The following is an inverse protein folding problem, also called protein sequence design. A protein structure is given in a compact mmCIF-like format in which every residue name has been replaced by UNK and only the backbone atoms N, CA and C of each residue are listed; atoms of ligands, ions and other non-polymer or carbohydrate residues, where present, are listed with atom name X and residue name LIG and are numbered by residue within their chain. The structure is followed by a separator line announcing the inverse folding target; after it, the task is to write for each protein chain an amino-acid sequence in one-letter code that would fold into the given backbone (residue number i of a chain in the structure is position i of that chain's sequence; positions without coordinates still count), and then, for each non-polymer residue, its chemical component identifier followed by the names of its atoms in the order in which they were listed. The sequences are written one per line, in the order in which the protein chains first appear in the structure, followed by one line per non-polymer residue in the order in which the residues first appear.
data_IF_156440654581
#
_entry.id   IF_156440654581
#
_cell.length_a   1.000
_cell.length_b   1.000
_cell.length_c   1.000
_cell.angle_alpha   90.00
_cell.angle_beta   90.00
_cell.angle_gamma   90.00
#
_symmetry.space_group_name_H-M   'P 1'
#
loop_
_entity.id
_entity.type
_entity.pdbx_description
1 polymer ?
#
# COMPACT_ATOMS: atom_id res chain seq x y z
N UNK A 1 -3.73 -26.55 -61.92
CA UNK A 1 -3.10 -27.43 -61.02
C UNK A 1 -3.45 -27.17 -59.67
N UNK A 2 -3.82 -28.47 -58.45
CA UNK A 2 -4.45 -28.48 -57.24
C UNK A 2 -2.82 -28.69 -56.60
N UNK A 3 -2.96 -27.32 -56.09
CA UNK A 3 -1.43 -27.00 -54.80
C UNK A 3 -1.81 -28.24 -53.73
N UNK A 4 -1.09 -29.60 -53.38
CA UNK A 4 -1.34 -30.20 -52.68
C UNK A 4 -1.18 -29.48 -51.03
N UNK A 5 -2.05 -29.46 -50.29
CA UNK A 5 -2.07 -28.67 -49.00
C UNK A 5 -0.93 -29.84 -47.87
N UNK A 6 -0.17 -29.42 -47.40
CA UNK A 6 1.20 -30.37 -46.24
C UNK A 6 0.17 -30.13 -45.25
N UNK A 7 -0.98 -31.21 -45.09
CA UNK A 7 -1.29 -30.90 -43.30
C UNK A 7 -0.32 -31.23 -42.03
N UNK A 8 -0.57 -31.10 -40.89
CA UNK A 8 0.42 -31.19 -39.72
C UNK A 8 0.51 -33.06 -39.36
N UNK A 9 1.37 -33.28 -38.79
CA UNK A 9 1.91 -34.47 -38.40
C UNK A 9 1.22 -34.46 -37.19
N UNK A 10 0.47 -35.75 -36.51
CA UNK A 10 0.14 -35.34 -35.30
C UNK A 10 1.21 -36.00 -33.98
N UNK A 11 2.39 -35.88 -34.40
CA UNK A 11 3.52 -36.07 -33.95
C UNK A 11 3.88 -34.29 -33.53
N UNK A 12 4.14 -33.89 -34.35
CA UNK A 12 4.48 -31.95 -34.63
C UNK A 12 3.55 -31.45 -33.73
N UNK A 13 2.55 -31.74 -33.57
CA UNK A 13 1.50 -31.04 -32.53
C UNK A 13 1.59 -31.63 -31.29
N UNK A 14 2.01 -32.70 -30.76
CA UNK A 14 1.97 -33.70 -29.79
C UNK A 14 3.22 -32.65 -29.26
N UNK A 15 4.77 -32.88 -29.73
CA UNK A 15 5.87 -31.89 -29.52
C UNK A 15 5.10 -30.29 -28.70
N UNK A 16 4.67 -30.13 -29.73
CA UNK A 16 4.62 -28.49 -29.75
C UNK A 16 3.77 -28.19 -28.08
N UNK A 17 2.49 -28.87 -27.70
CA UNK A 17 1.57 -28.93 -26.93
C UNK A 17 2.76 -29.17 -25.14
N UNK A 18 3.86 -30.21 -25.51
CA UNK A 18 4.21 -30.95 -24.65
C UNK A 18 5.27 -29.69 -24.15
N UNK A 19 5.39 -29.20 -25.17
CA UNK A 19 6.74 -27.92 -24.77
C UNK A 19 5.87 -26.91 -24.23
N UNK A 20 4.90 -26.42 -25.07
CA UNK A 20 3.95 -25.28 -23.89
C UNK A 20 3.52 -25.74 -23.24
N UNK A 21 3.34 -26.73 -22.54
CA UNK A 21 2.77 -27.41 -21.02
C UNK A 21 4.31 -27.31 -20.13
N UNK A 22 5.31 -27.54 -20.55
CA UNK A 22 6.39 -27.25 -20.18
C UNK A 22 6.40 -26.07 -19.52
N UNK A 23 6.42 -24.52 -20.55
CA UNK A 23 7.14 -23.72 -20.12
C UNK A 23 5.74 -22.97 -19.44
N UNK A 24 4.97 -22.89 -19.33
CA UNK A 24 3.37 -22.57 -18.84
C UNK A 24 3.70 -22.94 -17.61
N UNK A 25 3.74 -24.09 -16.84
CA UNK A 25 3.57 -24.70 -15.92
C UNK A 25 5.03 -24.08 -15.20
N UNK A 26 6.85 -24.00 -15.56
CA UNK A 26 7.43 -22.92 -14.87
C UNK A 26 7.01 -21.57 -14.89
N UNK A 27 6.56 -20.86 -15.75
CA UNK A 27 6.26 -19.38 -16.03
C UNK A 27 5.33 -18.91 -15.27
N UNK A 28 4.39 -19.94 -14.87
CA UNK A 28 2.89 -19.44 -13.72
C UNK A 28 4.10 -19.72 -12.45
N UNK A 29 4.91 -20.12 -11.77
CA UNK A 29 5.22 -20.10 -10.72
C UNK A 29 6.27 -18.94 -10.54
N UNK A 30 7.38 -18.42 -11.53
CA UNK A 30 7.99 -17.70 -11.27
C UNK A 30 7.71 -16.45 -11.62
N UNK A 31 6.04 -16.38 -12.11
CA UNK A 31 5.49 -15.02 -12.32
C UNK A 31 4.40 -14.47 -11.31
N UNK A 32 4.55 -15.53 -10.43
CA UNK A 32 3.75 -15.56 -9.41
C UNK A 32 4.61 -15.08 -7.77
N UNK A 33 5.75 -15.05 -7.87
CA UNK A 33 6.84 -15.22 -7.03
C UNK A 33 7.68 -13.52 -7.64
N UNK A 34 7.32 -13.33 -8.72
CA UNK A 34 7.74 -11.66 -9.17
C UNK A 34 6.75 -11.46 -8.59
N UNK A 35 5.46 -11.60 -8.81
CA UNK A 35 4.18 -10.23 -8.87
C UNK A 35 4.10 -9.79 -7.04
N UNK A 36 4.17 -11.25 -6.11
CA UNK A 36 4.53 -11.07 -4.56
C UNK A 36 5.49 -10.31 -4.89
N UNK A 37 6.61 -10.40 -4.69
CA UNK A 37 7.98 -9.62 -4.23
C UNK A 37 7.52 -8.01 -5.07
N UNK A 38 7.07 -7.50 -5.95
CA UNK A 38 6.41 -6.20 -6.79
C UNK A 38 5.48 -5.96 -5.59
N UNK A 39 4.52 -6.26 -5.30
CA UNK A 39 3.24 -6.08 -4.46
C UNK A 39 4.02 -5.64 -2.79
N UNK A 40 5.00 -6.42 -2.52
CA UNK A 40 5.12 -6.16 -1.53
C UNK A 40 6.29 -5.06 -1.18
N UNK A 41 7.33 -4.32 -2.43
CA UNK A 41 7.91 -3.26 -2.41
C UNK A 41 6.95 -2.36 -2.56
N UNK A 42 5.87 -2.34 -3.57
CA UNK A 42 4.93 -1.27 -3.22
C UNK A 42 4.49 -0.48 -2.22
N UNK A 43 4.14 -1.86 -1.43
CA UNK A 43 3.64 -1.50 -0.02
C UNK A 43 4.90 -0.58 1.16
N UNK A 44 6.02 -1.10 0.87
CA UNK A 44 6.83 -0.74 1.69
C UNK A 44 7.43 0.49 1.03
N UNK A 45 6.96 1.05 -0.51
CA UNK A 45 6.93 2.51 -0.79
C UNK A 45 5.80 3.38 -0.61
N UNK A 46 4.66 2.89 -0.20
CA UNK A 46 3.67 3.70 0.43
C UNK A 46 4.22 4.00 1.79
N UNK A 47 4.10 3.24 2.63
CA UNK A 47 4.71 2.83 3.86
C UNK A 47 5.86 4.80 4.14
N UNK A 48 7.06 4.21 3.44
CA UNK A 48 8.21 5.31 3.06
C UNK A 48 7.37 6.88 2.80
N UNK A 49 6.24 6.60 1.74
CA UNK A 49 6.03 7.87 1.18
C UNK A 49 5.02 8.57 2.48
N UNK A 50 4.15 7.90 3.48
CA UNK A 50 3.30 8.10 4.22
C UNK A 50 4.59 9.02 5.52
N UNK A 51 5.65 8.20 6.10
CA UNK A 51 6.14 9.43 6.71
C UNK A 51 6.77 10.21 5.82
N UNK A 52 6.86 10.54 4.76
CA UNK A 52 7.64 11.20 4.32
C UNK A 52 7.01 12.38 4.24
N UNK A 53 5.94 12.22 3.62
CA UNK A 53 4.68 13.42 3.75
C UNK A 53 4.30 13.80 5.03
N UNK A 54 3.97 12.64 5.83
CA UNK A 54 3.43 13.20 7.17
C UNK A 54 4.48 14.45 7.94
N UNK A 55 6.26 14.02 8.08
CA UNK A 55 6.84 14.51 8.05
C UNK A 55 7.20 15.78 7.88
N UNK A 56 7.10 16.24 6.66
CA UNK A 56 7.48 17.32 5.96
C UNK A 56 5.95 18.39 5.70
N UNK A 57 4.84 17.83 5.97
CA UNK A 57 4.08 18.68 6.28
C UNK A 57 3.22 19.17 7.86
N UNK A 58 4.17 18.24 8.73
CA UNK A 58 4.57 19.37 10.12
C UNK A 58 5.26 19.91 10.01
N UNK A 59 6.44 19.83 9.26
CA UNK A 59 7.25 21.38 9.89
C UNK A 59 6.98 22.02 8.76
N UNK A 60 6.53 22.31 7.88
CA UNK A 60 5.46 23.23 7.48
C UNK A 60 5.30 23.92 8.77
N UNK A 61 4.04 23.26 9.30
CA UNK A 61 3.45 23.86 10.27
C UNK A 61 4.00 24.51 11.58
N UNK A 62 5.15 24.21 12.04
CA UNK A 62 6.24 24.20 12.57
C UNK A 62 6.95 25.60 12.34
N UNK A 63 7.76 26.04 10.64
CA UNK A 63 8.21 27.23 10.17
C UNK A 63 7.49 27.78 10.24
N UNK A 64 5.86 28.10 10.26
CA UNK A 64 4.65 28.89 10.10
C UNK A 64 4.32 29.48 11.60
N UNK A 65 5.40 28.71 12.99
CA UNK A 65 4.83 28.92 14.42
C UNK A 65 3.59 28.53 14.40
N UNK A 66 3.43 27.60 14.04
CA UNK A 66 1.95 26.99 14.62
C UNK A 66 0.74 27.23 13.79
N UNK A 67 0.59 28.32 13.09
CA UNK A 67 -0.55 28.78 12.45
C UNK A 67 -0.55 28.27 10.83
N UNK A 68 -1.97 28.76 10.23
CA UNK A 68 -2.04 28.15 9.14
C UNK A 68 -2.77 26.85 9.09
N UNK A 69 -2.85 25.97 7.69
CA UNK A 69 -2.73 24.54 7.52
C UNK A 69 -2.21 23.58 6.99
N UNK A 70 -2.30 22.41 6.63
CA UNK A 70 -1.24 21.86 5.71
C UNK A 70 -1.76 20.20 5.59
N UNK A 71 -1.29 19.63 4.92
CA UNK A 71 -1.56 18.33 4.34
C UNK A 71 -2.84 18.37 3.29
N UNK A 72 -2.85 18.71 2.54
CA UNK A 72 -3.72 19.23 1.24
C UNK A 72 -4.21 17.51 0.43
N UNK A 73 -5.21 17.58 0.40
CA UNK A 73 -5.75 16.16 0.10
C UNK A 73 -6.27 16.38 -1.69
N UNK A 74 -6.81 14.77 -2.30
CA UNK A 74 -7.13 15.14 -3.58
C UNK A 74 -8.45 15.93 -3.95
N UNK A 75 -9.01 16.27 -2.73
CA UNK A 75 -10.34 17.44 -3.28
C UNK A 75 -9.91 18.87 -3.29
N UNK A 76 -8.52 18.97 -3.27
CA UNK A 76 -7.37 20.11 -2.88
C UNK A 76 -7.97 21.47 -1.64
N UNK A 77 -8.41 20.65 -0.58
CA UNK A 77 -8.58 21.02 0.42
C UNK A 77 -7.20 20.93 1.78
N UNK A 78 -7.13 21.56 2.49
CA UNK A 78 -6.20 21.07 4.04
C UNK A 78 -7.13 20.58 4.71
N UNK A 79 -6.31 19.43 5.24
CA UNK A 79 -7.29 18.81 6.36
C UNK A 79 -6.43 19.03 7.23
N UNK A 80 -5.05 19.36 7.78
CA UNK A 80 -5.04 19.57 9.21
C UNK A 80 -4.28 21.57 9.41
N UNK A 81 -5.06 21.59 10.46
CA UNK A 81 -4.88 22.58 10.83
C UNK A 81 -3.90 23.16 11.97
N UNK A 82 -2.73 23.81 11.52
CA UNK A 82 -1.56 23.42 12.28
C UNK A 82 -1.60 23.95 13.62
N UNK A 83 -2.82 24.42 14.42
CA UNK A 83 -3.08 24.59 15.81
C UNK A 83 -3.60 23.04 16.31
N UNK A 84 -3.56 22.34 15.82
CA UNK A 84 -3.96 20.99 15.62
C UNK A 84 -2.97 19.69 15.77
N UNK A 85 -1.85 20.34 15.61
CA UNK A 85 -0.35 19.40 15.54
C UNK A 85 -0.49 19.33 17.15
N UNK A 86 0.33 17.86 17.56
CA UNK A 86 -0.11 17.88 18.96
C UNK A 86 -1.71 17.24 19.27
N UNK A 87 -2.39 17.60 18.80
CA UNK A 87 -3.67 17.01 19.36
C UNK A 87 -3.95 15.31 19.05
N UNK A 88 -4.12 14.67 19.45
CA UNK A 88 -4.01 13.21 19.43
C UNK A 88 -5.43 12.65 18.37
N UNK A 89 -4.70 11.77 16.99
CA UNK A 89 -4.92 11.60 16.14
C UNK A 89 -5.51 12.28 14.64
N UNK A 90 -4.99 13.65 14.89
CA UNK A 90 -5.12 14.35 14.08
C UNK A 90 -4.33 15.05 13.16
N UNK A 91 -3.22 14.64 13.49
CA UNK A 91 -1.96 14.77 12.16
C UNK A 91 -2.28 12.86 11.52
N UNK A 92 -3.01 11.96 12.32
CA UNK A 92 -3.05 10.96 11.05
C UNK A 92 -4.32 11.14 10.82
N UNK A 93 -5.25 11.50 10.89
CA UNK A 93 -6.73 11.72 10.60
C UNK A 93 -6.26 12.63 8.76
N UNK A 94 -5.21 14.04 9.01
CA UNK A 94 -5.09 14.64 8.00
C UNK A 94 -4.33 13.92 7.06
N UNK A 95 -3.12 12.88 7.36
CA UNK A 95 -2.52 12.23 6.70
C UNK A 95 -3.47 10.96 5.77
N UNK A 96 -4.24 10.20 6.43
CA UNK A 96 -4.62 9.46 5.50
C UNK A 96 -5.83 9.78 4.66
N UNK A 97 -6.16 11.43 5.00
CA UNK A 97 -7.20 12.21 4.26
C UNK A 97 -6.54 12.47 3.03
N UNK A 98 -5.26 12.78 2.70
CA UNK A 98 -4.22 13.44 1.99
C UNK A 98 -3.88 12.65 1.38
N UNK A 99 -3.63 11.40 1.24
CA UNK A 99 -3.28 10.47 0.72
C UNK A 99 -4.10 9.54 0.47
N UNK A 100 -5.47 9.78 -0.01
CA UNK A 100 -6.56 8.69 0.07
C UNK A 100 -6.58 8.60 -1.57
N UNK A 101 -5.32 8.96 -2.20
CA UNK A 101 -6.05 8.56 -3.47
C UNK A 101 -4.09 6.92 -3.86
N UNK A 102 -3.98 7.06 -2.29
CA UNK A 102 -2.97 5.31 -2.48
C UNK A 102 -3.92 4.42 -2.32
N UNK A 103 -3.34 3.41 -3.34
CA UNK A 103 -4.51 2.15 -3.55
C UNK A 103 -3.04 0.84 -2.87
N UNK A 104 -3.91 0.15 -2.58
CA UNK A 104 -3.29 -0.96 -1.85
C UNK A 104 -2.65 -1.96 -3.03
N UNK A 105 -1.92 -2.72 -3.20
CA UNK A 105 -0.46 -3.27 -4.09
C UNK A 105 -1.61 -4.43 -4.27
N UNK A 106 -1.58 -5.49 -2.99
CA UNK A 106 -2.57 -6.16 -3.11
C UNK A 106 -3.78 -6.38 -3.54
N UNK A 107 -4.58 -5.55 -3.91
CA UNK A 107 -6.43 -5.13 -3.91
C UNK A 107 -7.11 -5.51 -3.29
N UNK A 108 -6.96 -5.79 -1.77
CA UNK A 108 -7.25 -6.50 -0.79
C UNK A 108 -8.01 -5.43 -0.29
N UNK A 109 -9.69 -5.85 -0.27
CA UNK A 109 -10.70 -4.62 -0.07
C UNK A 109 -10.77 -5.52 1.89
N UNK A 110 -11.09 -4.78 3.00
CA UNK A 110 -11.34 -5.09 3.90
C UNK A 110 -12.84 -6.09 4.16
N UNK A 111 -12.89 -7.51 4.33
CA UNK A 111 -13.86 -8.04 4.65
C UNK A 111 -15.48 -7.16 5.13
N UNK A 112 -15.34 -6.06 5.67
CA UNK A 112 -16.22 -4.93 6.14
C UNK A 112 -16.85 -4.60 4.95
N UNK A 113 -16.39 -4.00 3.92
CA UNK A 113 -17.09 -3.57 2.80
C UNK A 113 -16.23 -1.94 2.98
N UNK A 114 -14.99 -2.05 2.70
CA UNK A 114 -14.17 -0.70 2.25
C UNK A 114 -13.48 -0.69 0.77
N UNK A 115 -13.14 0.66 0.78
CA UNK A 115 -12.51 0.58 -0.60
C UNK A 115 -10.94 -0.27 -0.62
N UNK A 116 -10.29 0.11 -1.85
CA UNK A 116 -9.16 -0.65 -2.29
C UNK A 116 -7.85 0.67 -1.80
N UNK A 117 -8.10 1.76 -0.58
CA UNK A 117 -6.94 2.29 -0.24
C UNK A 117 -6.16 1.87 0.30
N UNK A 118 -5.22 2.07 0.27
CA UNK A 118 -3.78 1.82 0.53
C UNK A 118 -3.21 2.20 2.50
N UNK A 119 -4.06 3.31 2.77
CA UNK A 119 -3.66 4.51 3.97
C UNK A 119 -4.71 4.36 4.47
N UNK A 120 -4.97 3.69 5.77
CA UNK A 120 -6.26 3.87 7.07
C UNK A 120 -5.87 4.54 8.28
N UNK A 121 -6.65 5.22 8.82
CA UNK A 121 -6.84 5.33 10.52
C UNK A 121 -6.71 4.05 10.99
N UNK A 122 -5.55 3.64 11.85
CA UNK A 122 -5.19 2.92 13.09
C UNK A 122 -5.86 3.11 14.35
N UNK A 123 -6.41 2.34 15.03
CA UNK A 123 -6.82 2.40 16.26
C UNK A 123 -5.85 2.00 17.10
N UNK A 124 -5.18 2.95 18.64
CA UNK A 124 -4.47 2.82 19.36
C UNK A 124 -3.27 3.10 19.10
N UNK A 125 -2.41 3.11 20.23
CA UNK A 125 -1.27 3.14 20.69
C UNK A 125 -0.01 1.97 20.11
N UNK A 126 -0.14 0.82 19.88
CA UNK A 126 0.24 0.55 19.49
C UNK A 126 -0.06 -0.28 18.32
N UNK A 127 0.64 -0.79 17.23
CA UNK A 127 0.03 -1.80 16.10
C UNK A 127 -0.84 -2.48 16.39
N UNK A 128 -1.70 -1.91 15.44
CA UNK A 128 -3.37 -2.76 15.03
C UNK A 128 -2.66 -3.87 14.59
N UNK A 129 -2.81 -4.94 15.07
CA UNK A 129 -2.16 -6.06 14.71
C UNK A 129 -2.80 -6.88 13.01
N UNK A 130 -2.27 -6.69 12.37
CA UNK A 130 -2.29 -7.48 11.09
C UNK A 130 -3.26 -8.66 11.24
N UNK A 131 -4.21 -8.44 10.78
CA UNK A 131 -5.54 -9.49 10.76
C UNK A 131 -5.66 -9.83 9.55
N UNK A 132 -6.69 -10.73 9.20
CA UNK A 132 -7.30 -10.77 8.00
C UNK A 132 -8.02 -10.02 7.10
N UNK A 133 -7.38 -9.68 6.14
CA UNK A 133 -7.96 -8.47 5.14
C UNK A 133 -7.36 -6.93 5.02
N UNK A 134 -6.26 -7.05 5.86
CA UNK A 134 -5.24 -5.59 6.44
C UNK A 134 -3.89 -5.77 5.11
N UNK A 135 -3.75 -7.14 4.57
CA UNK A 135 -2.49 -6.62 3.73
C UNK A 135 -2.51 -6.26 3.05
N UNK A 136 -0.93 -5.71 2.94
CA UNK A 136 -0.90 -4.34 1.68
C UNK A 136 -1.46 -3.08 2.08
N UNK A 137 -2.27 -2.61 3.51
CA UNK A 137 -2.67 -1.41 4.34
C UNK A 137 -1.87 -1.00 5.09
N UNK A 138 -1.65 0.34 5.16
CA UNK A 138 -0.45 1.30 6.13
C UNK A 138 -1.81 2.27 6.74
N UNK A 139 -1.24 1.44 7.84
CA UNK A 139 -2.25 2.54 9.46
C UNK A 139 -1.35 3.52 9.83
N UNK A 140 -1.71 4.66 10.40
CA UNK A 140 -1.40 5.79 10.49
C UNK A 140 -2.15 5.89 11.93
N UNK A 141 -1.62 6.47 12.71
CA UNK A 141 -2.29 6.89 14.20
C UNK A 141 -1.23 7.69 14.90
N UNK A 142 -1.79 8.78 15.92
CA UNK A 142 -0.86 9.41 16.19
C UNK A 142 -1.65 9.63 18.15
N UNK A 143 -0.65 9.86 19.03
CA UNK A 143 -1.04 9.86 20.61
C UNK A 143 -0.98 12.04 20.85
N UNK A 144 -0.79 12.18 19.58
CA UNK A 144 -0.08 13.96 19.94
C UNK A 144 1.10 14.46 20.10
N UNK A 145 1.73 13.42 20.18
CA UNK A 145 3.47 13.25 20.54
C UNK A 145 4.21 12.73 19.40
N UNK A 146 3.36 11.79 19.16
CA UNK A 146 4.45 10.80 18.04
C UNK A 146 3.39 10.16 17.22
N UNK A 147 3.52 10.27 15.84
CA UNK A 147 2.78 9.57 14.31
C UNK A 147 3.54 7.93 14.24
N UNK A 148 2.65 7.26 14.22
CA UNK A 148 3.20 5.72 14.07
C UNK A 148 2.66 5.37 12.61
N UNK A 149 3.58 4.74 11.90
CA UNK A 149 3.00 3.95 10.49
C UNK A 149 3.41 2.97 10.35
N UNK A 150 2.28 1.97 10.20
CA UNK A 150 2.50 0.47 10.21
C UNK A 150 2.13 0.17 8.76
N UNK A 151 2.84 -1.05 8.48
CA UNK A 151 2.44 -1.48 7.00
C UNK A 151 2.40 -3.09 7.54
N UNK A 152 0.99 -3.83 6.95
CA UNK A 152 0.85 -5.57 6.81
C UNK A 152 1.38 -6.04 5.83
N UNK A 153 2.31 -6.65 5.26
CA UNK A 153 2.59 -7.32 4.22
C UNK A 153 1.62 -8.85 4.13
N UNK A 154 1.54 -9.35 4.87
CA UNK A 154 0.25 -10.42 5.22
C UNK A 154 -0.65 -10.26 5.95
N UNK A 155 -1.44 -11.10 6.42
CA UNK A 155 -2.48 -11.33 7.48
C UNK A 155 -2.01 -11.79 8.98
N UNK A 156 -0.38 -11.93 8.49
CA UNK A 156 0.09 -12.72 10.03
C UNK A 156 0.71 -11.32 10.53
N UNK A 157 0.51 -11.12 12.28
CA UNK A 157 1.14 -10.24 13.11
C UNK A 157 2.72 -9.88 12.60
N UNK A 158 3.35 -11.05 12.13
CA UNK A 158 5.06 -10.82 12.25
C UNK A 158 5.36 -10.13 11.15
N UNK A 159 4.75 -10.34 10.08
CA UNK A 159 4.98 -9.51 8.81
C UNK A 159 4.50 -7.83 8.29
N UNK A 160 5.19 -7.42 9.52
CA UNK A 160 4.86 -5.71 8.96
C UNK A 160 6.32 -5.19 9.29
N UNK A 161 6.41 -3.74 9.05
CA UNK A 161 6.60 -2.45 8.83
C UNK A 161 6.77 -1.73 9.48
N UNK A 162 6.99 -1.12 11.23
CA UNK A 162 6.69 -0.34 11.74
C UNK A 162 7.67 0.91 12.07
N UNK A 163 6.85 2.26 11.28
CA UNK A 163 7.97 3.35 11.96
C UNK A 163 7.14 4.34 12.67
N UNK A 164 8.09 5.56 13.09
CA UNK A 164 7.35 6.52 13.98
C UNK A 164 8.10 7.79 13.78
N UNK A 165 7.69 9.12 14.11
CA UNK A 165 8.58 10.16 13.81
C UNK A 165 7.48 11.04 14.83
N UNK A 166 8.09 12.01 15.27
CA UNK A 166 7.85 12.94 16.45
C UNK A 166 6.92 14.08 15.54
N UNK A 167 5.54 14.29 16.43
CA UNK A 167 5.04 15.15 16.19
C UNK A 167 5.02 16.97 17.04
N UNK A 168 6.18 17.42 16.22
CA UNK A 168 6.47 19.19 16.89
C UNK A 168 6.28 19.89 16.09
#
# INVERSE_FOLDING_TARGET
MKKKQKGFTLIELLVVVAIIGILAAVGVVAYSGYTSGAKKSAAKSNHAAVLKYAAAEMKKCNINGGTGSAMKAPDGKLKLSCSNVGTNNEVAKATVAALDDFKNPYGVVPATGGDNKAIKLGTGSAATACADGTKGHTYVFDDGDTLYVQTCFSDATADTMSSQTMVE
#
